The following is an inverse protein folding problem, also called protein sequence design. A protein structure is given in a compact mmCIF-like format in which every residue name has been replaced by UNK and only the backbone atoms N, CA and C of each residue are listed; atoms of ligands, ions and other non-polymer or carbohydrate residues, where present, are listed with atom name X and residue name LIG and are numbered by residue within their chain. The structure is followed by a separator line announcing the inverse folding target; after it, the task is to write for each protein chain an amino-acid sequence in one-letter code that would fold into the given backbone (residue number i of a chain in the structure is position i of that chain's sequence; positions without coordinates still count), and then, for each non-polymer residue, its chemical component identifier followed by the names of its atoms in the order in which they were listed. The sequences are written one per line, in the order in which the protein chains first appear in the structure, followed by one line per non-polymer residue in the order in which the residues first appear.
data_IF_190544655954
#
_entry.id   IF_190544655954
#
_cell.length_a   1.000
_cell.length_b   1.000
_cell.length_c   1.000
_cell.angle_alpha   90.00
_cell.angle_beta   90.00
_cell.angle_gamma   90.00
#
_symmetry.space_group_name_H-M   'P 1'
#
loop_
_entity.id
_entity.type
_entity.pdbx_description
1 polymer ?
#
# COMPACT_ATOMS: atom_id res chain seq x y z
N UNK A 1 9.72 11.35 7.29
CA UNK A 1 9.60 9.91 6.51
C UNK A 1 8.44 8.91 7.67
N UNK A 2 9.02 8.73 8.67
CA UNK A 2 8.54 7.42 9.06
C UNK A 2 7.41 7.54 9.48
N UNK A 3 6.91 8.43 9.80
CA UNK A 3 5.10 7.82 10.20
C UNK A 3 4.36 7.84 8.90
N UNK A 4 4.75 8.73 7.66
CA UNK A 4 4.05 8.13 6.29
C UNK A 4 4.03 6.79 5.74
N UNK A 5 5.41 6.41 6.08
CA UNK A 5 5.58 4.76 5.53
C UNK A 5 4.89 3.62 7.07
N UNK A 6 4.84 4.27 8.08
CA UNK A 6 4.12 3.31 8.91
C UNK A 6 2.72 3.17 8.45
N UNK A 7 2.04 4.01 7.98
CA UNK A 7 0.41 4.53 7.44
C UNK A 7 0.73 4.01 6.17
N UNK A 8 1.27 3.95 5.19
CA UNK A 8 0.77 3.72 3.85
C UNK A 8 1.19 1.91 3.90
N UNK A 9 2.92 1.44 4.37
CA UNK A 9 3.51 0.60 3.94
C UNK A 9 3.56 -0.69 4.78
N UNK A 10 3.37 -0.64 6.55
CA UNK A 10 3.56 -0.86 7.15
C UNK A 10 2.09 -1.64 7.63
N UNK A 11 1.08 -1.10 7.81
CA UNK A 11 -0.58 -1.18 8.30
C UNK A 11 -0.66 -2.10 6.78
N UNK A 12 -0.64 -1.63 5.48
CA UNK A 12 -0.91 -2.47 4.19
C UNK A 12 -0.60 -4.12 4.40
N UNK A 13 0.81 -4.25 5.03
CA UNK A 13 1.45 -5.32 5.30
C UNK A 13 0.98 -6.20 6.37
N UNK A 14 0.31 -5.15 7.63
CA UNK A 14 -0.18 -5.85 8.54
C UNK A 14 -1.59 -6.16 8.68
N UNK A 15 -2.05 -5.57 7.42
CA UNK A 15 -3.55 -5.63 7.34
C UNK A 15 -3.75 -6.98 6.72
N UNK A 16 -2.89 -7.04 5.56
CA UNK A 16 -2.63 -7.75 4.60
C UNK A 16 -2.06 -9.59 5.41
N UNK A 17 -1.53 -9.47 6.11
CA UNK A 17 -0.84 -11.10 7.03
C UNK A 17 -2.14 -11.29 7.72
N UNK A 18 -3.04 -10.17 8.50
CA UNK A 18 -4.08 -10.24 9.24
C UNK A 18 -5.36 -11.31 8.37
N UNK A 19 -5.63 -10.29 7.14
CA UNK A 19 -6.38 -10.89 6.07
C UNK A 19 -6.47 -12.21 5.13
N UNK A 20 -5.15 -12.22 4.89
CA UNK A 20 -5.25 -13.21 3.70
C UNK A 20 -5.09 -14.39 3.96
N UNK A 21 -5.18 -15.39 5.33
CA UNK A 21 -5.39 -16.32 5.59
C UNK A 21 -6.71 -16.58 5.80
N UNK A 22 -7.96 -15.76 5.96
CA UNK A 22 -9.29 -15.90 5.80
C UNK A 22 -9.64 -15.67 4.48
N UNK A 23 -8.99 -14.75 3.67
CA UNK A 23 -9.61 -14.63 2.18
C UNK A 23 -9.32 -15.69 1.29
N UNK A 24 -8.17 -16.65 1.90
CA UNK A 24 -7.57 -17.71 1.15
C UNK A 24 -8.61 -18.97 1.64
N UNK A 25 -9.03 -19.11 3.01
CA UNK A 25 -10.06 -20.05 3.71
C UNK A 25 -11.48 -19.68 3.43
N UNK A 26 -12.10 -18.72 2.92
CA UNK A 26 -13.17 -19.10 2.08
C UNK A 26 -13.05 -18.98 0.58
N UNK A 27 -12.40 -19.29 0.02
CA UNK A 27 -12.17 -19.71 -1.41
C UNK A 27 -11.67 -18.33 -1.94
N UNK A 28 -11.09 -17.48 -1.84
CA UNK A 28 -10.60 -16.40 -2.14
C UNK A 28 -11.30 -15.23 -2.50
N UNK A 29 -10.18 -13.92 -1.98
CA UNK A 29 -11.19 -12.86 -2.48
C UNK A 29 -10.12 -11.41 -2.98
N UNK A 30 -10.49 -10.39 -3.39
CA UNK A 30 -9.69 -9.41 -3.94
C UNK A 30 -9.03 -8.61 -2.52
N UNK A 31 -8.10 -7.72 -2.57
CA UNK A 31 -7.22 -6.55 -1.73
C UNK A 31 -7.19 -5.71 -2.71
N UNK A 32 -8.08 -4.17 -2.91
CA UNK A 32 -7.59 -3.50 -3.59
C UNK A 32 -7.27 -2.02 -2.45
N UNK A 33 -6.32 -1.93 -3.00
CA UNK A 33 -5.63 -0.15 -2.07
C UNK A 33 -5.54 0.65 -2.94
N UNK A 34 -5.82 2.05 -2.31
CA UNK A 34 -5.84 3.03 -2.91
C UNK A 34 -4.30 3.61 -3.13
N UNK A 35 -3.94 4.15 -4.35
CA UNK A 35 -2.59 4.81 -4.49
C UNK A 35 -3.09 6.02 -5.62
N UNK A 36 -2.18 6.48 -5.47
CA UNK A 36 -2.13 8.05 -5.90
C UNK A 36 -1.56 8.58 -7.10
N UNK A 37 -2.11 9.37 -7.95
CA UNK A 37 -1.43 9.94 -9.05
C UNK A 37 -0.37 10.59 -9.22
N UNK A 38 0.49 11.06 -7.87
CA UNK A 38 1.31 11.78 -8.05
C UNK A 38 3.14 10.90 -7.59
N UNK A 39 2.37 8.87 -7.60
CA UNK A 39 3.24 8.24 -7.51
C UNK A 39 4.14 7.85 -8.87
N UNK A 40 3.29 8.65 -10.07
CA UNK A 40 3.63 9.13 -11.48
C UNK A 40 4.19 10.26 -11.93
N UNK A 41 3.62 10.87 -11.54
CA UNK A 41 3.46 12.39 -11.49
C UNK A 41 3.14 13.41 -10.34
N UNK A 42 5.08 13.20 -9.81
CA UNK A 42 5.12 13.58 -9.07
C UNK A 42 5.01 15.11 -8.94
N UNK A 43 4.61 16.13 -8.25
CA UNK A 43 5.07 17.93 -7.99
C UNK A 43 5.77 17.67 -6.90
N UNK A 44 7.27 18.79 -7.00
CA UNK A 44 8.21 18.87 -6.16
C UNK A 44 7.66 19.03 -4.54
N UNK A 45 6.69 19.38 -3.90
CA UNK A 45 6.07 19.54 -2.56
C UNK A 45 5.75 18.41 -1.92
N UNK A 46 5.20 17.28 -2.90
CA UNK A 46 5.10 15.79 -2.12
C UNK A 46 5.69 15.22 -2.53
N UNK A 47 6.74 15.20 -2.53
CA UNK A 47 8.01 14.04 -2.78
C UNK A 47 7.68 12.82 -1.23
N UNK A 48 7.58 12.93 -0.19
CA UNK A 48 7.31 12.55 0.97
C UNK A 48 6.11 11.38 0.90
N UNK A 49 5.01 12.26 0.03
CA UNK A 49 3.58 11.44 -0.04
C UNK A 49 3.63 10.57 -0.69
N UNK A 50 4.25 11.09 -2.48
CA UNK A 50 4.60 9.94 -3.35
C UNK A 50 5.41 8.84 -3.43
N UNK A 51 6.68 9.14 -2.51
CA UNK A 51 7.38 7.85 -2.08
C UNK A 51 6.20 7.02 -1.23
N UNK A 52 5.89 7.60 -0.01
CA UNK A 52 4.74 6.64 0.97
C UNK A 52 4.10 5.72 -0.15
N UNK A 53 3.14 6.56 -0.98
CA UNK A 53 2.18 6.31 -1.84
C UNK A 53 3.12 4.86 -2.65
N UNK A 54 3.99 4.92 -3.60
CA UNK A 54 4.79 4.48 -4.47
C UNK A 54 5.25 3.09 -3.82
N UNK A 55 5.85 3.42 -2.46
CA UNK A 55 5.59 1.91 -1.55
C UNK A 55 4.92 0.91 -1.40
N UNK A 56 3.25 1.75 -1.39
CA UNK A 56 2.46 0.81 -1.27
C UNK A 56 1.74 0.45 -2.36
N UNK A 57 1.99 1.52 -3.22
CA UNK A 57 1.76 0.54 -4.61
C UNK A 57 2.50 -0.51 -4.94
N UNK A 58 3.77 -0.69 -5.31
CA UNK A 58 4.85 -1.52 -5.70
C UNK A 58 4.45 -2.94 -4.48
N UNK A 59 4.21 -3.09 -3.33
CA UNK A 59 3.67 -3.80 -2.42
C UNK A 59 2.32 -4.54 -2.91
N UNK A 60 1.22 -3.73 -3.25
CA UNK A 60 0.10 -4.43 -3.75
C UNK A 60 0.57 -5.00 -4.92
N UNK A 61 1.10 -4.70 -6.06
CA UNK A 61 1.54 -5.38 -7.35
C UNK A 61 2.32 -6.59 -7.32
N UNK A 62 2.76 -6.45 -6.26
CA UNK A 62 3.78 -7.68 -5.68
C UNK A 62 3.08 -9.44 -5.50
N UNK A 63 1.73 -8.54 -4.35
CA UNK A 63 0.88 -9.78 -3.72
C UNK A 63 0.40 -10.54 -4.87
#
# INVERSE_FOLDING_TARGET
MEWARAVNVNNLLLVTKAVLPVLIGGGGASIASTCAISTVAETATEFLHSNSKGAGYMFACAA
#
